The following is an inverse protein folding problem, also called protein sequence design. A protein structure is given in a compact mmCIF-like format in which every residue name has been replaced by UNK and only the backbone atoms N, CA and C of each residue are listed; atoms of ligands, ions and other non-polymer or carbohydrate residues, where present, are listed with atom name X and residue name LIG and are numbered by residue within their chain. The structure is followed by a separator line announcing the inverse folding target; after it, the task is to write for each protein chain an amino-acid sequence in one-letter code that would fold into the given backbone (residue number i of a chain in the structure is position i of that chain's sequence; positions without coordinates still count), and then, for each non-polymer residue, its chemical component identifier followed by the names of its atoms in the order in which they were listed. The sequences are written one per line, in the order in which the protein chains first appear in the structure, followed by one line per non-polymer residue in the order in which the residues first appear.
data_IF_667848245648
#
_entry.id   IF_667848245648
#
_cell.length_a   1.000
_cell.length_b   1.000
_cell.length_c   1.000
_cell.angle_alpha   90.00
_cell.angle_beta   90.00
_cell.angle_gamma   90.00
#
_symmetry.space_group_name_H-M   'P 1'
#
loop_
_entity.id
_entity.type
_entity.pdbx_description
1 polymer ?
#
# COMPACT_ATOMS: atom_id res chain seq x y z
N UNK A 1 -5.25 1.74 -11.79
CA UNK A 1 -4.23 2.34 -11.20
C UNK A 1 -3.09 2.66 -11.74
N UNK A 2 -2.15 1.54 -11.87
CA UNK A 2 -1.00 1.23 -12.22
C UNK A 2 -0.27 2.63 -13.31
N UNK A 3 -0.95 2.84 -14.33
CA UNK A 3 -0.47 3.90 -15.21
C UNK A 3 -0.96 4.88 -14.97
N UNK A 4 -1.73 5.62 -13.96
CA UNK A 4 -1.95 7.00 -13.27
C UNK A 4 -0.62 7.27 -12.42
N UNK A 5 -0.72 5.99 -11.82
CA UNK A 5 0.49 6.22 -10.59
C UNK A 5 2.29 6.24 -11.17
N UNK A 6 2.48 5.74 -12.03
CA UNK A 6 3.13 5.95 -13.20
C UNK A 6 3.65 6.96 -13.46
N UNK A 7 2.54 7.61 -14.04
CA UNK A 7 2.56 8.82 -14.83
C UNK A 7 2.92 10.15 -14.36
N UNK A 8 2.76 9.96 -12.71
CA UNK A 8 3.10 10.88 -12.11
C UNK A 8 4.37 10.76 -11.14
N UNK A 9 5.16 9.94 -11.17
CA UNK A 9 6.67 9.21 -10.96
C UNK A 9 6.46 8.21 -10.06
N UNK A 10 5.05 7.59 -9.86
CA UNK A 10 5.33 6.68 -8.39
C UNK A 10 6.23 5.73 -9.05
N UNK A 11 6.60 4.96 -7.98
CA UNK A 11 6.70 3.41 -8.24
C UNK A 11 5.36 2.57 -8.03
N UNK A 12 5.59 1.80 -8.63
CA UNK A 12 3.98 1.20 -8.82
C UNK A 12 4.53 -0.60 -8.43
N UNK A 13 4.45 -0.90 -7.77
CA UNK A 13 4.15 -2.80 -7.50
C UNK A 13 3.50 -3.15 -6.90
N UNK A 14 3.09 -4.47 -7.47
CA UNK A 14 1.85 -5.93 -7.37
C UNK A 14 2.26 -6.69 -6.79
N UNK A 15 1.64 -7.99 -5.81
CA UNK A 15 1.57 -8.91 -6.17
C UNK A 15 0.42 -9.76 -6.97
N UNK A 16 0.36 -10.93 -6.88
CA UNK A 16 -0.69 -11.96 -7.93
C UNK A 16 -2.29 -11.23 -7.57
N UNK A 17 -2.91 -11.79 -8.58
CA UNK A 17 -4.32 -11.09 -8.21
C UNK A 17 -4.55 -11.94 -7.08
N UNK A 18 -5.87 -11.03 -5.97
CA UNK A 18 -6.47 -11.88 -4.95
C UNK A 18 -5.06 -11.69 -3.63
N UNK A 19 -3.88 -11.89 -3.94
CA UNK A 19 -3.08 -12.10 -2.57
C UNK A 19 -3.30 -10.39 -1.96
N UNK A 20 -2.96 -10.65 -0.78
CA UNK A 20 -2.61 -9.21 -0.21
C UNK A 20 -1.25 -8.81 -0.12
N UNK A 21 -1.09 -7.47 -0.31
CA UNK A 21 0.06 -6.62 -0.83
C UNK A 21 -0.43 -5.18 -0.31
N UNK A 22 0.43 -4.88 0.97
CA UNK A 22 0.89 -3.37 1.42
C UNK A 22 2.16 -2.63 1.04
N UNK A 23 2.55 -1.42 0.66
CA UNK A 23 3.53 -0.71 0.80
C UNK A 23 3.17 0.71 1.70
N UNK A 24 4.55 0.49 2.34
CA UNK A 24 4.84 1.93 3.32
C UNK A 24 5.81 2.65 2.71
N UNK A 25 5.28 4.19 2.30
CA UNK A 25 6.36 4.93 1.89
C UNK A 25 6.10 6.16 2.71
N UNK A 26 7.56 6.01 3.58
CA UNK A 26 6.68 7.45 4.55
C UNK A 26 5.76 7.41 5.34
N UNK A 27 4.86 8.53 5.17
CA UNK A 27 3.57 8.42 5.61
C UNK A 27 1.95 8.14 4.61
N UNK A 28 2.50 7.88 3.51
CA UNK A 28 1.71 7.15 2.54
C UNK A 28 1.49 5.10 2.83
N UNK A 29 0.32 4.76 3.28
CA UNK A 29 0.07 3.36 3.17
C UNK A 29 -0.71 3.06 1.96
N UNK A 30 -0.55 2.38 1.16
CA UNK A 30 -1.41 1.96 -0.49
C UNK A 30 -1.68 0.50 -0.12
N UNK A 31 -2.45 -0.29 -0.47
CA UNK A 31 -3.15 -1.16 -0.31
C UNK A 31 -3.52 -1.94 -1.82
N UNK A 32 -3.57 -3.59 -2.28
CA UNK A 32 -3.69 -3.18 -3.45
C UNK A 32 -5.09 -3.72 -4.20
N UNK A 33 -5.51 -4.71 -3.22
CA UNK A 33 -7.23 -5.24 -2.89
C UNK A 33 -8.02 -5.53 -1.66
N UNK A 34 -9.04 -5.71 -1.32
CA UNK A 34 -9.78 -5.91 -0.19
C UNK A 34 -9.12 -7.16 0.69
N UNK A 35 -8.03 -8.05 0.31
CA UNK A 35 -7.38 -8.97 0.81
C UNK A 35 -6.17 -8.31 1.56
N UNK A 36 -6.03 -7.24 1.32
CA UNK A 36 -4.79 -5.92 1.79
C UNK A 36 -5.79 -5.36 3.13
N UNK A 37 -6.51 -5.02 3.20
CA UNK A 37 -6.98 -4.41 4.31
C UNK A 37 -6.58 -4.46 5.70
N UNK A 38 -6.60 -5.94 6.37
CA UNK A 38 -5.92 -6.15 7.49
C UNK A 38 -4.46 -5.67 7.56
N UNK A 39 -3.74 -6.08 6.48
CA UNK A 39 -2.43 -5.62 6.50
C UNK A 39 -2.46 -3.63 6.48
N UNK A 40 -2.76 -3.54 5.70
CA UNK A 40 -2.99 -2.13 5.89
C UNK A 40 -3.38 -1.36 6.72
N UNK A 41 -4.22 -1.71 7.77
CA UNK A 41 -4.43 -1.43 9.08
C UNK A 41 -3.61 -1.37 10.10
N UNK A 42 -2.90 -2.54 10.23
CA UNK A 42 -1.78 -2.87 11.02
C UNK A 42 -0.59 -1.88 10.54
N UNK A 43 -0.33 -1.70 8.91
CA UNK A 43 0.50 -0.84 8.95
C UNK A 43 0.36 1.01 9.65
N UNK A 44 -0.92 1.15 9.36
CA UNK A 44 -1.07 2.59 9.80
C UNK A 44 -0.93 2.30 11.19
N UNK A 45 -1.42 1.59 11.94
CA UNK A 45 -1.21 1.62 13.66
C UNK A 45 0.12 2.01 13.88
N UNK A 46 0.86 0.99 12.97
CA UNK A 46 2.43 1.03 13.46
C UNK A 46 3.07 2.15 13.27
N UNK A 47 2.20 3.05 12.04
CA UNK A 47 3.14 4.34 11.50
C UNK A 47 2.31 5.14 12.97
N UNK A 48 1.35 5.37 13.53
CA UNK A 48 1.06 6.18 14.26
C UNK A 48 1.61 5.75 15.66
N UNK A 49 2.02 4.84 15.84
CA UNK A 49 2.65 4.11 17.17
C UNK A 49 4.28 4.52 17.46
N UNK A 50 4.95 5.46 16.12
CA UNK A 50 6.42 5.89 15.60
C UNK A 50 6.24 7.42 15.48
N UNK A 51 5.38 7.61 16.00
CA UNK A 51 5.43 9.30 16.05
C UNK A 51 5.12 9.52 17.60
#
# INVERSE_FOLDING_TARGET
VEDMLKANGGLYEKAGDWASHVVTDGNLITGQNPASSKAAAEALLKLLAAG
#
